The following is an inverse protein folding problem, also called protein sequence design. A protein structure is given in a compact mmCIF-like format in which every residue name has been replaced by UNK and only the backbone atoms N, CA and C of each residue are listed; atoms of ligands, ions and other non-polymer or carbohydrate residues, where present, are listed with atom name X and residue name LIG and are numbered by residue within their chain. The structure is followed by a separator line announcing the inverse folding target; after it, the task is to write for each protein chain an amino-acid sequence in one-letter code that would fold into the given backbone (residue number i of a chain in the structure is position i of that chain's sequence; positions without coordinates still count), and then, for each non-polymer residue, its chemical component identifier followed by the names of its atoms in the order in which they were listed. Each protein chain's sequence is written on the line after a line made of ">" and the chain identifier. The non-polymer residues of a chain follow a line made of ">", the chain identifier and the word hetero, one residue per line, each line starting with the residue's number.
data_IF_459180881588
#
_entry.id   IF_459180881588
#
_cell.length_a   1.000
_cell.length_b   1.000
_cell.length_c   1.000
_cell.angle_alpha   90.00
_cell.angle_beta   90.00
_cell.angle_gamma   90.00
#
_symmetry.space_group_name_H-M   'P 1'
#
loop_
_entity.id
_entity.type
_entity.pdbx_description
1 polymer ?
#
# COMPACT_ATOMS: atom_id res chain seq x y z
N UNK A 1 -6.29 23.28 0.33
CA UNK A 1 -6.36 22.02 -0.85
C UNK A 1 -6.26 20.69 0.13
N UNK A 2 -7.10 20.17 -0.36
CA UNK A 2 -7.38 18.28 0.37
C UNK A 2 -5.85 17.93 -0.19
N UNK A 3 -5.22 17.20 0.86
CA UNK A 3 -4.52 16.64 0.58
C UNK A 3 -4.60 15.33 -0.87
N UNK A 4 -3.74 14.82 -1.11
CA UNK A 4 -3.06 13.75 -2.33
C UNK A 4 -4.27 12.60 -1.72
N UNK A 5 -4.01 11.98 -0.70
CA UNK A 5 -4.45 11.04 0.02
C UNK A 5 -6.17 11.14 0.20
N UNK A 6 -6.41 11.87 1.07
CA UNK A 6 -7.69 12.52 0.91
C UNK A 6 -8.81 12.31 -0.37
N UNK A 7 -8.39 13.26 -1.55
CA UNK A 7 -8.44 12.87 -3.39
C UNK A 7 -8.87 11.80 -3.51
N UNK A 8 -7.31 10.54 -3.07
CA UNK A 8 -7.90 9.34 -3.31
C UNK A 8 -8.54 8.33 -2.61
N UNK A 9 -9.28 8.48 -1.23
CA UNK A 9 -10.09 8.25 -0.18
C UNK A 9 -11.59 8.62 -1.02
N UNK A 10 -12.20 10.00 -0.97
CA UNK A 10 -13.11 10.41 -1.95
C UNK A 10 -13.23 9.78 -3.58
N UNK A 11 -12.21 9.56 -4.53
CA UNK A 11 -12.21 8.94 -5.75
C UNK A 11 -12.67 7.36 -5.48
N UNK A 12 -12.53 6.88 -4.28
CA UNK A 12 -12.54 5.36 -4.21
C UNK A 12 -13.76 5.37 -3.37
N UNK A 13 -14.26 6.46 -2.70
CA UNK A 13 -15.50 6.60 -1.97
C UNK A 13 -16.93 6.70 -2.77
N UNK A 14 -16.07 7.03 -4.40
CA UNK A 14 -17.63 7.62 -4.95
C UNK A 14 -17.86 5.85 -5.98
N UNK A 15 -17.40 5.01 -5.88
CA UNK A 15 -17.18 3.99 -6.37
C UNK A 15 -17.24 2.43 -5.45
N UNK A 16 -17.69 3.03 -4.23
CA UNK A 16 -17.47 2.02 -2.70
C UNK A 16 -18.93 1.48 -3.15
N UNK A 17 -19.24 -0.06 -3.86
CA UNK A 17 -20.71 -0.38 -3.87
C UNK A 17 -20.65 -1.31 -2.58
N UNK A 18 -19.85 -0.99 -1.44
CA UNK A 18 -20.04 -1.92 -0.54
C UNK A 18 -20.91 -1.66 1.04
N UNK A 19 -21.48 -2.46 1.23
CA UNK A 19 -22.73 -2.73 2.78
C UNK A 19 -21.77 -2.75 4.31
N UNK A 20 -21.95 -2.86 4.77
CA UNK A 20 -21.36 -2.26 5.79
C UNK A 20 -20.56 -3.80 6.24
N UNK A 21 -19.28 -3.66 6.46
CA UNK A 21 -18.17 -5.19 7.03
C UNK A 21 -18.31 -5.03 8.46
N UNK A 22 -18.38 -5.96 9.01
CA UNK A 22 -18.34 -6.37 10.59
C UNK A 22 -16.63 -7.41 10.53
N UNK A 23 -15.80 -6.98 9.65
CA UNK A 23 -14.63 -7.83 9.73
C UNK A 23 -13.83 -7.19 10.65
N UNK A 24 -13.02 -7.12 11.40
CA UNK A 24 -11.87 -6.98 12.22
C UNK A 24 -10.84 -7.34 11.28
N UNK A 25 -9.89 -6.34 11.88
CA UNK A 25 -8.08 -7.11 11.39
C UNK A 25 -7.57 -5.90 11.15
N UNK A 26 -6.11 -6.31 11.44
CA UNK A 26 -4.66 -5.58 11.09
C UNK A 26 -4.64 -4.90 9.81
N UNK A 27 -4.08 -4.05 9.83
CA UNK A 27 -3.21 -3.26 8.70
C UNK A 27 -1.85 -3.69 8.48
N UNK A 28 -1.35 -4.60 8.16
CA UNK A 28 -0.16 -4.91 7.92
C UNK A 28 1.01 -4.57 6.45
N UNK A 29 2.31 -4.22 6.28
CA UNK A 29 2.84 -4.50 5.47
C UNK A 29 4.02 -4.98 5.50
N UNK A 30 4.13 -6.57 4.94
CA UNK A 30 4.71 -7.22 4.77
C UNK A 30 6.64 -6.88 3.92
N UNK A 31 7.57 -7.41 4.90
CA UNK A 31 8.74 -7.03 4.12
C UNK A 31 10.03 -8.44 4.89
N UNK A 32 11.10 -8.54 3.62
CA UNK A 32 12.07 -9.49 4.20
C UNK A 32 13.07 -8.74 5.40
N UNK A 33 13.04 -8.88 6.11
CA UNK A 33 14.58 -8.23 6.81
C UNK A 33 15.92 -8.22 6.55
N UNK A 34 16.07 -9.51 5.85
CA UNK A 34 17.76 -9.86 5.47
C UNK A 34 17.55 -9.29 4.41
N UNK A 35 16.72 -8.67 3.50
CA UNK A 35 17.38 -7.80 2.36
C UNK A 35 18.10 -6.83 2.73
N UNK A 36 18.45 -6.27 1.15
CA UNK A 36 19.18 -4.80 0.80
C UNK A 36 18.33 -3.49 0.10
N UNK A 37 19.18 -3.02 0.12
CA UNK A 37 18.53 -2.06 -0.65
C UNK A 37 19.08 -1.71 -1.56
N UNK A 38 18.60 -0.75 -2.55
CA UNK A 38 19.27 -0.78 -4.09
C UNK A 38 21.13 -0.32 -3.71
N UNK A 39 21.65 0.61 -2.85
CA UNK A 39 22.61 1.14 -2.86
C UNK A 39 23.20 -0.45 -1.59
N UNK A 40 22.80 -0.96 -1.40
CA UNK A 40 23.57 -2.54 -0.60
C UNK A 40 23.59 -2.32 0.91
N UNK A 41 22.72 -1.56 1.89
CA UNK A 41 22.76 -1.38 2.91
C UNK A 41 22.01 -2.27 3.04
N UNK A 42 21.72 -2.93 4.40
CA UNK A 42 20.77 -3.66 5.07
C UNK A 42 19.81 -3.08 5.55
N UNK A 43 18.50 -4.03 4.80
CA UNK A 43 16.96 -3.37 4.89
C UNK A 43 16.51 -2.47 6.23
N UNK A 44 16.91 -3.54 7.35
CA UNK A 44 16.55 -2.95 8.89
C UNK A 44 17.35 -1.64 9.15
N UNK A 45 18.49 -1.88 8.89
CA UNK A 45 19.68 -0.47 8.79
C UNK A 45 19.32 0.75 8.38
N UNK A 46 18.53 0.59 6.83
CA UNK A 46 18.13 1.84 6.37
C UNK A 46 16.36 1.51 7.01
N UNK A 47 15.72 1.19 7.37
CA UNK A 47 14.66 1.74 7.55
C UNK A 47 14.79 2.20 9.17
N UNK A 48 15.74 1.70 10.04
CA UNK A 48 15.78 2.06 11.18
C UNK A 48 16.44 3.60 11.46
N UNK A 49 16.96 4.58 10.39
CA UNK A 49 17.63 5.36 9.87
C UNK A 49 16.98 6.04 9.29
N UNK A 50 16.02 5.94 8.17
CA UNK A 50 15.16 6.87 7.75
C UNK A 50 13.85 7.11 8.48
N UNK A 51 13.45 6.43 9.60
CA UNK A 51 12.36 6.28 10.30
C UNK A 51 11.00 6.64 9.34
N UNK A 52 10.77 6.14 8.69
CA UNK A 52 9.87 6.24 7.59
C UNK A 52 9.90 5.22 6.77
N UNK A 53 8.87 4.31 6.56
CA UNK A 53 8.41 3.14 5.41
C UNK A 53 8.24 4.36 4.10
N UNK A 54 9.11 3.90 3.14
CA UNK A 54 8.98 4.05 2.13
C UNK A 54 8.94 3.59 0.35
N UNK A 55 8.16 4.19 -0.27
CA UNK A 55 7.24 3.48 -1.45
C UNK A 55 8.39 3.26 -2.52
N UNK A 56 7.64 2.50 -3.29
CA UNK A 56 8.54 1.10 -4.51
C UNK A 56 9.02 2.43 -5.37
N UNK A 57 8.61 4.10 -5.59
CA UNK A 57 8.96 4.78 -6.57
C UNK A 57 10.42 5.45 -5.79
N UNK A 58 10.36 5.26 -3.89
CA UNK A 58 11.22 5.82 -3.64
C UNK A 58 12.70 5.01 -3.42
N UNK A 59 12.10 3.67 -3.27
CA UNK A 59 13.30 2.78 -3.05
C UNK A 59 13.94 2.39 -4.72
N UNK A 60 13.40 1.79 -5.46
CA UNK A 60 13.38 0.94 -6.69
C UNK A 60 13.68 -0.28 -6.21
N UNK A 61 12.88 -0.56 -4.82
CA UNK A 61 13.11 -2.32 -4.68
C UNK A 61 11.53 -2.77 -4.21
N UNK A 62 11.56 -3.97 -4.72
CA UNK A 62 9.52 -4.83 -4.59
C UNK A 62 10.09 -6.27 -4.10
N UNK A 63 9.36 -6.55 -3.51
CA UNK A 63 9.51 -8.27 -3.34
C UNK A 63 8.34 -8.97 -4.38
N UNK A 64 7.68 -8.12 -5.40
CA UNK A 64 7.05 -8.47 -6.25
C UNK A 64 7.35 -7.93 -7.73
N UNK A 65 6.74 -7.30 -8.46
CA UNK A 65 7.15 -6.42 -9.92
C UNK A 65 7.88 -5.24 -9.51
N UNK A 66 8.84 -4.67 -9.94
CA UNK A 66 9.91 -3.68 -10.17
C UNK A 66 9.10 -2.48 -11.28
N UNK A 67 7.94 -2.17 -11.11
CA UNK A 67 7.15 -1.91 -12.18
C UNK A 67 7.21 -0.48 -11.66
N UNK A 68 7.09 0.32 -10.51
CA UNK A 68 7.03 1.77 -10.26
C UNK A 68 7.58 2.75 -11.03
N UNK A 69 7.94 2.72 -12.19
CA UNK A 69 7.89 3.81 -13.42
C UNK A 69 6.61 4.40 -13.84
N UNK A 70 7.12 5.94 -14.27
CA UNK A 70 6.04 6.21 -15.69
C UNK A 70 5.69 5.00 -16.73
N UNK A 71 4.26 4.33 -17.10
CA UNK A 71 4.36 3.22 -18.10
C UNK A 71 4.87 1.87 -17.79
N UNK A 72 4.66 1.61 -16.23
CA UNK A 72 5.06 0.74 -15.50
C UNK A 72 3.58 0.19 -15.49
N UNK A 73 3.37 -1.34 -14.79
CA UNK A 73 2.21 -1.94 -14.14
C UNK A 73 1.70 -1.10 -12.99
N UNK A 74 2.66 -0.67 -11.80
CA UNK A 74 2.46 0.19 -10.77
C UNK A 74 1.83 1.26 -10.80
N UNK A 75 2.57 1.95 -11.91
CA UNK A 75 2.29 3.54 -12.30
C UNK A 75 0.55 3.27 -12.75
N UNK A 76 0.25 2.49 -14.29
CA UNK A 76 -0.84 2.28 -14.59
C UNK A 76 -2.02 1.81 -13.75
N UNK A 77 -1.80 0.89 -12.24
CA UNK A 77 -2.64 0.70 -11.37
C UNK A 77 -3.25 1.98 -10.83
N UNK A 78 -1.99 2.67 -10.33
CA UNK A 78 -2.36 3.68 -9.58
C UNK A 78 -2.71 4.91 -10.20
N UNK A 79 -2.49 5.04 -11.71
CA UNK A 79 -3.62 5.43 -12.60
C UNK A 79 -5.04 4.87 -12.73
N UNK A 80 -5.26 3.99 -13.18
CA UNK A 80 -6.50 2.94 -13.06
C UNK A 80 -7.25 3.51 -11.85
N UNK A 81 -6.39 2.93 -10.73
CA UNK A 81 -7.63 2.80 -9.41
C UNK A 81 -7.49 4.32 -8.71
N UNK A 82 -7.17 5.20 -8.97
CA UNK A 82 -6.65 6.91 -8.41
C UNK A 82 -7.35 7.69 -9.24
N UNK A 83 -7.61 7.40 -10.63
CA UNK A 83 -7.98 8.92 -12.05
C UNK A 83 -6.79 9.71 -11.74
N UNK A 84 -5.25 9.37 -11.42
CA UNK A 84 -4.32 9.76 -12.14
C UNK A 84 -4.27 10.92 -11.09
N UNK A 85 -4.78 11.01 -9.57
CA UNK A 85 -4.61 11.55 -8.65
C UNK A 85 -3.16 11.92 -8.45
N UNK A 86 -2.15 10.78 -8.88
CA UNK A 86 -1.00 11.01 -8.15
C UNK A 86 0.19 11.31 -9.35
N UNK A 87 -0.37 11.04 -10.56
CA UNK A 87 0.55 11.56 -11.77
C UNK A 87 1.67 12.44 -11.60
N UNK A 88 1.52 13.74 -11.11
CA UNK A 88 2.59 14.72 -10.71
C UNK A 88 3.06 14.70 -9.50
N UNK A 89 2.40 14.08 -8.58
CA UNK A 89 3.20 13.30 -7.22
C UNK A 89 4.25 13.21 -7.06
N UNK A 90 5.30 13.57 -5.69
CA UNK A 90 6.68 13.44 -5.29
C UNK A 90 6.37 11.53 -4.83
N UNK A 91 7.16 11.08 -4.94
CA UNK A 91 7.55 9.34 -5.00
C UNK A 91 7.13 8.83 -3.36
N UNK A 92 7.43 9.87 -2.57
CA UNK A 92 7.20 10.07 -1.04
C UNK A 92 5.38 9.99 -0.63
N UNK A 93 5.01 10.75 -1.79
CA UNK A 93 3.28 11.43 -1.67
C UNK A 93 2.94 9.59 -2.03
N UNK A 94 3.33 9.28 -2.88
CA UNK A 94 2.57 8.25 -3.57
C UNK A 94 2.07 6.84 -2.45
N UNK A 95 1.04 6.04 -2.80
CA UNK A 95 0.44 4.45 -2.16
C UNK A 95 1.97 4.19 -1.78
N UNK A 96 1.58 3.51 0.08
CA UNK A 96 2.51 2.06 0.18
C UNK A 96 1.31 1.20 0.32
N UNK A 97 2.02 0.05 -0.02
CA UNK A 97 1.00 -1.14 -0.20
C UNK A 97 1.07 -2.26 1.12
N UNK A 98 0.28 -2.67 1.43
CA UNK A 98 0.03 -4.24 2.49
C UNK A 98 -1.37 -4.72 2.39
N UNK A 99 -1.83 -5.53 3.11
CA UNK A 99 -2.87 -6.13 3.13
C UNK A 99 -3.54 -5.74 4.60
N UNK A 100 -4.86 -6.36 4.49
CA UNK A 100 -5.77 -6.06 5.90
C UNK A 100 -5.87 -7.80 6.18
N UNK A 101 -5.49 -8.33 7.32
CA UNK A 101 -4.85 -9.07 8.07
C UNK A 101 -6.51 -9.60 8.48
N UNK A 102 -7.38 -9.63 8.30
CA UNK A 102 -9.14 -10.30 8.79
C UNK A 102 -8.83 -11.59 8.95
N UNK A 103 -8.00 -12.72 9.03
CA UNK A 103 -7.44 -14.16 8.99
C UNK A 103 -6.68 -13.90 10.64
N UNK A 104 -6.37 -13.05 10.76
CA UNK A 104 -5.33 -12.91 12.18
C UNK A 104 -4.02 -13.84 12.10
N UNK A 105 -3.32 -13.95 10.57
CA UNK A 105 -2.27 -14.67 10.00
C UNK A 105 -1.30 -14.27 11.27
N UNK A 106 -0.29 -14.80 11.84
CA UNK A 106 0.24 -14.95 12.39
C UNK A 106 1.89 -13.87 11.80
N UNK A 107 1.85 -14.03 10.34
CA UNK A 107 2.62 -13.53 9.00
C UNK A 107 2.32 -12.56 9.04
N UNK A 108 1.02 -12.06 8.88
CA UNK A 108 0.10 -10.29 8.73
C UNK A 108 -0.08 -10.88 7.08
N UNK A 109 -1.08 -9.75 6.23
CA UNK A 109 -1.45 -10.27 5.92
C UNK A 109 -1.17 -11.03 3.96
N UNK A 110 -0.10 -10.43 3.94
CA UNK A 110 0.66 -10.76 3.08
C UNK A 110 2.17 -11.46 2.87
N UNK A 111 1.92 -12.64 3.60
CA UNK A 111 3.42 -13.59 3.77
C UNK A 111 4.15 -13.88 2.22
N UNK A 112 4.23 -13.80 1.14
CA UNK A 112 4.25 -13.66 -0.04
C UNK A 112 5.71 -12.84 -0.31
N UNK A 113 4.78 -11.64 0.39
CA UNK A 113 5.83 -10.53 0.21
C UNK A 113 6.79 -9.87 1.58
N UNK A 114 7.07 -11.12 2.24
CA UNK A 114 8.10 -10.84 3.58
C UNK A 114 7.32 -12.34 4.79
N UNK A 115 8.48 -12.27 5.54
CA UNK A 115 8.19 -13.20 6.58
C UNK A 115 8.57 -12.45 7.68
N UNK A 116 8.55 -11.01 7.72
CA UNK A 116 8.17 -10.15 8.56
C UNK A 116 7.35 -8.93 8.41
N UNK A 117 6.35 -8.26 8.91
CA UNK A 117 5.97 -6.76 8.85
C UNK A 117 5.52 -5.87 9.90
N UNK A 118 5.25 -4.76 9.62
CA UNK A 118 4.53 -3.70 10.14
C UNK A 118 3.49 -3.62 10.23
N UNK A 119 3.03 -3.61 11.41
CA UNK A 119 1.74 -3.75 12.43
C UNK A 119 1.63 -2.54 12.36
N UNK A 120 0.46 -1.95 11.66
CA UNK A 120 0.07 -0.48 11.86
C UNK A 120 -0.71 -0.12 12.07
N UNK A 121 -0.70 1.32 13.32
CA UNK A 121 -1.72 1.79 13.95
C UNK A 121 -3.00 2.01 13.30
N UNK A 122 -3.85 1.60 14.34
CA UNK A 122 -5.38 2.07 13.83
C UNK A 122 -5.65 3.55 12.64
N UNK A 123 -4.96 4.15 13.55
CA UNK A 123 -5.13 5.71 12.53
C UNK A 123 -5.04 5.67 11.13
N UNK A 124 -4.07 5.07 10.82
CA UNK A 124 -3.98 4.28 9.26
C UNK A 124 -5.12 3.91 8.57
N UNK A 125 -5.91 3.21 9.06
CA UNK A 125 -7.00 3.04 8.25
C UNK A 125 -7.89 4.24 7.86
N UNK A 126 -8.19 5.48 8.40
CA UNK A 126 -8.52 6.61 7.84
C UNK A 126 -8.11 7.15 6.64
N UNK A 127 -6.62 6.84 5.86
CA UNK A 127 -5.74 7.39 4.61
C UNK A 127 -5.93 6.04 4.37
N UNK A 128 -6.54 4.69 4.54
CA UNK A 128 -6.26 3.56 3.36
C UNK A 128 -7.35 3.33 2.58
N UNK A 129 -7.22 2.71 1.39
CA UNK A 129 -8.31 2.29 0.53
C UNK A 129 -8.26 0.46 0.09
N UNK A 130 -8.92 0.06 0.33
CA UNK A 130 -8.96 -1.31 0.20
C UNK A 130 -9.51 -1.60 -1.13
N UNK A 131 -8.91 -2.75 -1.45
CA UNK A 131 -9.65 -3.91 -3.22
C UNK A 131 -9.31 -4.99 -2.88
N UNK A 132 -10.62 -5.80 -3.35
CA UNK A 132 -10.49 -7.27 -3.09
C UNK A 132 -10.91 -7.82 -5.07
N UNK A 133 -10.23 -8.96 -5.57
CA UNK A 133 -8.92 -9.67 -4.65
C UNK A 133 -7.81 -8.45 -4.72
N UNK A 134 -6.68 -9.17 -4.52
CA UNK A 134 -5.25 -8.85 -4.77
C UNK A 134 -4.98 -7.70 -5.42
N UNK A 135 -3.98 -6.78 -6.30
CA UNK A 135 -3.87 -6.08 -6.57
C UNK A 135 -3.46 -6.04 -8.38
N UNK A 136 -2.99 -7.40 -7.89
CA UNK A 136 -2.52 -7.94 -9.47
C UNK A 136 -3.53 -8.66 -10.09
N UNK A 137 -4.58 -8.82 -9.77
CA UNK A 137 -5.72 -9.09 -10.29
C UNK A 137 -6.53 -8.46 -10.50
N UNK A 138 -6.01 -7.06 -11.03
CA UNK A 138 -6.92 -6.04 -11.61
C UNK A 138 -8.22 -5.46 -10.94
N UNK A 139 -8.75 -5.75 -9.94
CA UNK A 139 -10.13 -5.99 -9.38
C UNK A 139 -10.59 -4.96 -9.59
N UNK A 140 -12.22 -5.08 -9.10
CA UNK A 140 -12.72 -3.83 -9.17
C UNK A 140 -14.18 -3.43 -8.14
N UNK A 141 -13.50 -4.10 -6.86
CA UNK A 141 -14.46 -4.25 -5.76
C UNK A 141 -13.10 -3.67 -4.47
N UNK A 142 -13.63 -1.75 -4.33
CA UNK A 142 -13.13 -1.40 -3.94
C UNK A 142 -13.66 -0.74 -2.66
N UNK A 143 -12.62 -0.44 -1.66
CA UNK A 143 -13.61 -0.11 -0.41
C UNK A 143 -12.37 0.88 0.01
N UNK A 144 -13.75 1.78 1.42
CA UNK A 144 -12.25 2.71 1.97
C UNK A 144 -12.94 3.04 3.25
N UNK A 145 -11.65 3.53 3.98
CA UNK A 145 -12.74 3.88 5.82
C UNK A 145 -13.60 4.66 5.79
N UNK A 146 -14.99 4.04 6.56
CA UNK A 146 -15.89 4.66 6.45
C UNK A 146 -15.66 5.26 8.04
N UNK A 147 -15.95 6.70 8.26
CA UNK A 147 -15.86 6.95 9.59
C UNK A 147 -16.90 7.00 10.49
#
# INVERSE_FOLDING_TARGET
>A
MNSLHTKAINSIKSRDKTRESSASGDLTINFHPDRFTKDGRPLLLAIARDGILKSQFETGTSNGGLTAFVGGDRYDWEQRVFDGIYDDSLAYQRPKYGGFNYLNQEFGASPRFGSSYFLLKGEVSERTTYCYPDSFFLPEDFASHQA
#
